data_IF_036155442191
#
_entry.id   IF_036155442191
#
_cell.length_a   1.000
_cell.length_b   1.000
_cell.length_c   1.000
_cell.angle_alpha   90.00
_cell.angle_beta   90.00
_cell.angle_gamma   90.00
#
_symmetry.space_group_name_H-M   'P 1'
#
loop_
_entity.id
_entity.type
_entity.pdbx_description
1 polymer ?
#
# COMPACT_ATOMS: atom_id res chain seq x y z
N UNK A 1 -48.00 -14.92 -31.33
CA UNK A 1 -46.74 -14.22 -31.43
C UNK A 1 -45.88 -13.88 -30.24
N UNK A 2 -44.92 -14.34 -30.08
CA UNK A 2 -44.69 -14.27 -28.17
C UNK A 2 -43.09 -13.25 -28.43
N UNK A 3 -43.53 -12.12 -28.01
CA UNK A 3 -42.63 -11.13 -27.51
C UNK A 3 -41.74 -11.77 -26.94
N UNK A 4 -40.05 -12.19 -26.61
CA UNK A 4 -39.52 -12.76 -25.73
C UNK A 4 -38.46 -11.64 -25.31
N UNK A 5 -38.84 -10.84 -24.16
CA UNK A 5 -38.22 -10.03 -23.97
C UNK A 5 -36.66 -9.76 -23.44
N UNK A 6 -36.10 -9.32 -24.27
CA UNK A 6 -34.62 -8.96 -24.06
C UNK A 6 -34.19 -8.51 -22.32
N UNK A 7 -32.85 -9.75 -22.16
CA UNK A 7 -32.66 -9.58 -20.76
C UNK A 7 -31.81 -8.12 -21.01
N UNK A 8 -31.77 -6.89 -20.50
CA UNK A 8 -31.59 -6.10 -19.89
C UNK A 8 -30.20 -6.58 -18.80
N UNK A 9 -28.90 -6.44 -19.28
CA UNK A 9 -27.64 -6.57 -18.90
C UNK A 9 -27.35 -5.64 -17.78
N UNK A 10 -27.82 -5.80 -17.04
CA UNK A 10 -27.66 -4.76 -15.21
C UNK A 10 -25.59 -5.09 -15.33
N UNK A 11 -25.70 -3.67 -16.37
CA UNK A 11 -24.32 -2.91 -16.36
C UNK A 11 -23.27 -3.42 -14.65
N UNK A 12 -22.84 -4.10 -14.33
CA UNK A 12 -22.61 -4.17 -12.79
C UNK A 12 -21.73 -2.93 -12.42
N UNK A 13 -22.18 -2.32 -11.26
CA UNK A 13 -21.44 -1.03 -10.85
C UNK A 13 -20.13 -1.52 -10.28
N UNK A 14 -19.02 -0.58 -10.96
CA UNK A 14 -17.55 -1.26 -10.64
C UNK A 14 -17.45 -0.51 -9.27
N UNK A 15 -17.97 -1.17 -7.81
CA UNK A 15 -17.80 -0.73 -6.62
C UNK A 15 -16.36 -0.30 -6.58
N UNK A 16 -16.15 0.80 -5.83
CA UNK A 16 -14.35 1.11 -6.30
C UNK A 16 -13.37 -0.17 -4.96
N UNK A 17 -12.53 -0.68 -5.25
CA UNK A 17 -11.76 -1.26 -4.27
C UNK A 17 -11.13 -0.76 -3.12
N UNK A 18 -11.32 -1.11 -2.03
CA UNK A 18 -11.00 -1.42 -0.79
C UNK A 18 -9.36 -0.75 -1.31
N UNK A 19 -8.45 0.12 -0.58
CA UNK A 19 -6.99 0.26 -0.44
C UNK A 19 -6.72 0.70 0.29
N UNK A 20 -5.54 -0.20 0.96
CA UNK A 20 -4.72 -0.01 2.16
C UNK A 20 -3.47 0.51 1.88
N UNK A 21 -3.17 1.45 2.49
CA UNK A 21 -1.89 2.30 1.98
C UNK A 21 -1.26 2.22 3.52
N UNK A 22 0.16 1.40 3.32
CA UNK A 22 1.20 1.33 4.73
C UNK A 22 2.16 2.19 4.15
N UNK A 23 2.45 3.03 4.89
CA UNK A 23 3.87 3.68 4.82
C UNK A 23 4.89 3.83 5.75
N UNK A 24 5.82 3.33 5.42
CA UNK A 24 7.23 3.72 6.02
C UNK A 24 7.65 4.43 6.17
N UNK A 25 7.58 5.27 7.31
CA UNK A 25 8.25 6.43 7.91
C UNK A 25 9.24 6.76 8.91
N UNK A 26 10.37 5.38 8.46
CA UNK A 26 12.02 5.79 8.54
C UNK A 26 12.40 6.41 8.48
N UNK A 27 13.66 7.00 9.10
CA UNK A 27 14.70 7.89 8.45
C UNK A 27 14.85 7.91 7.30
N UNK A 28 15.30 6.73 6.77
CA UNK A 28 16.19 6.75 5.19
C UNK A 28 14.79 7.23 4.29
N UNK A 29 13.11 6.90 4.77
CA UNK A 29 12.00 7.67 3.77
C UNK A 29 11.48 8.79 4.27
N UNK A 30 12.29 9.37 5.03
CA UNK A 30 11.56 11.05 5.58
C UNK A 30 12.09 11.96 4.62
N UNK A 31 12.88 11.82 3.34
CA UNK A 31 12.62 12.84 1.64
C UNK A 31 11.31 12.80 1.34
N UNK A 32 10.73 11.12 1.55
CA UNK A 32 9.53 10.87 0.58
C UNK A 32 7.92 10.87 1.50
N UNK A 33 7.99 10.88 2.67
CA UNK A 33 7.10 10.95 3.49
C UNK A 33 6.09 11.88 3.13
N UNK A 34 6.50 13.41 2.93
CA UNK A 34 5.72 14.63 2.81
C UNK A 34 4.90 13.60 1.86
N UNK A 35 5.56 13.48 0.59
CA UNK A 35 4.79 13.44 -0.31
C UNK A 35 4.21 12.00 -0.38
N UNK A 36 4.57 11.23 0.21
CA UNK A 36 3.48 10.15 0.61
C UNK A 36 2.23 10.16 1.08
N UNK A 37 2.21 10.73 2.09
CA UNK A 37 1.14 11.55 2.86
C UNK A 37 0.34 12.51 1.96
N UNK A 38 0.55 13.33 0.98
CA UNK A 38 -0.02 14.04 -0.01
C UNK A 38 -1.22 13.12 -1.23
N UNK A 39 0.09 11.94 -1.32
CA UNK A 39 -0.91 10.75 -1.81
C UNK A 39 -1.97 10.27 -1.30
N UNK A 40 -1.90 9.69 0.14
CA UNK A 40 -2.52 9.32 0.69
C UNK A 40 -3.92 10.28 1.05
N UNK A 41 -3.40 11.59 1.45
CA UNK A 41 -4.66 12.77 1.18
C UNK A 41 -5.41 12.05 0.10
N UNK A 42 -5.45 12.47 -1.57
CA UNK A 42 -5.93 12.65 -2.60
C UNK A 42 -6.34 11.39 -2.55
N UNK A 43 -5.64 9.78 -2.23
CA UNK A 43 -6.39 8.61 -2.13
C UNK A 43 -7.84 8.78 -0.70
N UNK A 44 -7.78 9.07 -0.01
CA UNK A 44 -8.46 8.83 1.06
C UNK A 44 -10.25 9.46 0.81
N UNK A 45 -9.45 10.94 -0.26
CA UNK A 45 -10.48 12.04 -0.53
C UNK A 45 -11.31 11.50 -1.68
N UNK A 46 -10.51 10.95 -3.01
CA UNK A 46 -10.81 10.30 -4.29
C UNK A 46 -11.84 8.97 -3.91
N UNK A 47 -11.47 7.71 -3.08
CA UNK A 47 -11.93 6.81 -3.00
C UNK A 47 -12.85 6.68 -2.02
N UNK A 48 -13.24 7.08 -0.57
CA UNK A 48 -14.10 6.53 0.11
C UNK A 48 -13.43 5.96 0.65
N UNK A 49 -12.89 4.77 -0.29
CA UNK A 49 -12.39 3.08 0.67
C UNK A 49 -10.70 3.45 0.98
N UNK A 50 -10.29 4.77 1.33
CA UNK A 50 -8.81 4.08 1.29
C UNK A 50 -8.49 4.08 3.20
N UNK A 51 -7.81 3.16 3.53
CA UNK A 51 -7.31 3.26 4.88
C UNK A 51 -6.15 3.35 4.64
N UNK A 52 -5.21 4.11 5.92
CA UNK A 52 -3.79 4.48 5.98
C UNK A 52 -3.21 4.52 7.37
N UNK A 53 -2.55 3.71 6.91
CA UNK A 53 -1.04 3.55 8.31
C UNK A 53 0.01 3.43 7.92
N UNK A 54 0.89 5.10 8.96
CA UNK A 54 2.39 4.95 8.76
C UNK A 54 2.79 3.55 9.60
N UNK A 55 4.20 3.25 8.99
CA UNK A 55 4.67 2.19 10.59
C UNK A 55 6.22 2.40 10.12
N UNK A 56 6.88 2.30 11.32
CA UNK A 56 8.37 3.14 11.60
C UNK A 56 8.78 2.01 13.23
N UNK A 57 8.77 2.48 14.41
CA UNK A 57 8.88 2.01 15.56
C UNK A 57 7.50 1.86 16.02
N UNK A 58 6.36 2.30 15.49
CA UNK A 58 5.21 2.05 16.26
C UNK A 58 4.21 2.38 14.53
N UNK A 59 3.02 1.24 14.45
CA UNK A 59 1.83 1.31 13.98
C UNK A 59 0.82 2.39 14.16
N UNK A 60 1.09 3.41 13.32
CA UNK A 60 -0.68 4.53 13.87
C UNK A 60 -1.44 4.75 12.47
N UNK A 61 -2.59 5.14 12.60
CA UNK A 61 -3.27 4.98 11.42
C UNK A 61 -4.18 6.44 11.41
N UNK A 62 -3.79 6.55 10.06
CA UNK A 62 -4.07 8.00 9.62
C UNK A 62 -5.06 9.13 8.97
N UNK A 63 -5.88 7.53 8.65
CA UNK A 63 -7.22 7.86 7.59
C UNK A 63 -7.71 8.78 8.91
N UNK A 64 -8.18 9.10 9.73
CA UNK A 64 -8.66 10.43 10.36
C UNK A 64 -8.45 11.35 9.75
N UNK A 65 -6.89 11.30 10.16
CA UNK A 65 -6.21 12.80 9.84
C UNK A 65 -6.63 13.17 8.48
N UNK A 66 -6.62 12.40 7.56
CA UNK A 66 -6.58 12.56 6.55
C UNK A 66 -7.79 12.33 5.56
N UNK A 67 -9.41 12.23 6.28
CA UNK A 67 -10.37 12.32 6.15
C UNK A 67 -10.32 14.30 6.18
N UNK A 68 -10.32 15.05 7.13
CA UNK A 68 -10.31 16.39 6.82
C UNK A 68 -10.11 17.00 5.62
N UNK A 69 -11.58 17.51 5.27
CA UNK A 69 -11.39 18.06 3.78
C UNK A 69 -10.78 19.54 3.39
N UNK A 70 -9.96 20.28 4.56
CA UNK A 70 -8.81 21.16 4.03
C UNK A 70 -7.42 20.33 4.21
N UNK A 71 -6.63 20.20 3.50
CA UNK A 71 -6.53 20.04 2.62
C UNK A 71 -4.60 19.81 3.66
N UNK A 72 -4.60 21.28 3.70
CA UNK A 72 -3.26 21.73 5.08
C UNK A 72 -3.67 21.10 6.04
N UNK A 73 -4.71 21.57 6.96
CA UNK A 73 -5.02 20.68 7.97
C UNK A 73 -4.85 19.14 8.11
N UNK A 74 -5.19 18.68 7.17
CA UNK A 74 -4.83 17.28 7.23
C UNK A 74 -4.15 16.52 7.22
N UNK A 75 -3.19 17.22 6.37
CA UNK A 75 -1.53 17.01 6.54
C UNK A 75 -0.68 17.61 7.46
N UNK A 76 -0.58 18.44 8.25
CA UNK A 76 -0.37 18.81 9.51
C UNK A 76 -0.92 17.78 10.55
N UNK A 77 -2.02 17.43 10.11
CA UNK A 77 -2.40 16.35 11.75
C UNK A 77 -1.65 14.76 11.22
N UNK A 78 -1.63 14.57 10.12
CA UNK A 78 -0.81 13.62 9.62
C UNK A 78 0.19 13.37 9.99
N UNK A 79 1.32 14.72 9.46
CA UNK A 79 2.41 14.94 10.44
C UNK A 79 2.93 14.59 11.61
N UNK A 80 1.82 15.26 12.07
CA UNK A 80 2.08 15.86 13.90
C UNK A 80 1.81 14.20 14.31
N UNK A 81 1.50 12.96 13.68
CA UNK A 81 1.38 11.89 14.36
C UNK A 81 2.13 10.34 13.49
N UNK A 82 3.05 11.34 12.73
CA UNK A 82 4.27 10.36 12.27
C UNK A 82 5.76 11.18 13.16
N UNK A 83 5.89 11.01 14.36
CA UNK A 83 6.61 11.59 15.20
C UNK A 83 7.79 10.71 15.10
N UNK A 84 8.00 9.50 14.57
CA UNK A 84 8.99 8.54 14.80
C UNK A 84 9.73 8.57 14.14
N UNK A 85 10.49 9.97 13.28
CA UNK A 85 11.85 9.75 12.07
C UNK A 85 13.00 8.98 12.56
N UNK A 86 13.68 8.70 13.25
CA UNK A 86 14.75 8.72 14.15
C UNK A 86 15.18 7.18 14.63
N UNK A 87 13.59 6.64 14.59
CA UNK A 87 14.11 4.79 14.97
C UNK A 87 14.52 4.00 13.65
N UNK A 88 15.17 2.50 13.66
CA UNK A 88 15.41 1.59 12.68
C UNK A 88 14.32 0.59 13.23
N UNK A 89 13.76 0.99 11.61
CA UNK A 89 12.39 0.39 11.82
C UNK A 89 12.38 -1.70 11.26
N UNK A 90 11.60 -1.93 11.83
CA UNK A 90 11.85 -3.50 11.62
C UNK A 90 10.69 -3.44 10.90
N UNK A 91 10.57 -3.19 9.59
CA UNK A 91 9.14 -3.79 9.04
C UNK A 91 8.57 -4.94 8.84
N UNK A 92 8.95 -5.92 9.03
CA UNK A 92 9.16 -7.50 9.07
C UNK A 92 8.10 -7.55 10.19
N UNK A 93 8.12 -7.16 11.32
CA UNK A 93 7.41 -7.08 13.14
C UNK A 93 6.82 -6.21 12.82
N UNK A 94 7.07 -4.61 12.89
CA UNK A 94 6.14 -4.16 12.78
C UNK A 94 4.41 -4.13 11.66
N UNK A 95 4.50 -5.14 10.45
CA UNK A 95 3.73 -5.49 9.37
C UNK A 95 3.16 -6.59 10.22
N UNK A 96 3.58 -7.61 11.03
CA UNK A 96 3.02 -8.90 11.63
C UNK A 96 2.29 -8.37 12.76
N UNK A 97 2.73 -7.24 13.44
CA UNK A 97 2.07 -6.90 14.83
C UNK A 97 0.57 -6.10 13.98
N UNK A 98 0.56 -4.91 12.72
CA UNK A 98 -0.63 -4.53 12.05
C UNK A 98 -1.41 -5.63 11.78
N UNK A 99 -0.78 -7.34 11.33
CA UNK A 99 -1.65 -8.12 11.14
C UNK A 99 -2.38 -9.02 12.27
N UNK A 100 -1.97 -9.02 13.46
CA UNK A 100 -1.78 -9.45 14.76
C UNK A 100 -3.15 -9.17 14.91
N UNK A 101 -3.78 -7.79 14.75
CA UNK A 101 -4.87 -7.09 15.46
C UNK A 101 -6.09 -7.35 14.14
N UNK A 102 -7.31 -8.13 14.61
CA UNK A 102 -8.09 -8.26 13.87
C UNK A 102 -8.68 -7.77 13.05
N UNK A 103 -9.40 -5.95 13.82
CA UNK A 103 -9.73 -4.98 12.98
C UNK A 103 -8.68 -4.19 11.65
N UNK A 104 -7.14 -4.28 11.56
CA UNK A 104 -6.44 -4.41 11.09
C UNK A 104 -6.50 -4.67 9.94
N UNK A 105 -6.14 -6.12 10.48
CA UNK A 105 -5.78 -7.27 9.43
C UNK A 105 -7.44 -7.65 8.47
N UNK A 106 -8.31 -7.25 8.97
CA UNK A 106 -9.74 -6.94 8.02
C UNK A 106 -9.49 -6.07 6.74
N UNK A 107 -9.16 -4.86 7.35
CA UNK A 107 -8.71 -3.87 5.85
C UNK A 107 -8.07 -4.30 4.82
N UNK A 108 -6.72 -5.58 4.96
CA UNK A 108 -6.28 -6.07 3.71
C UNK A 108 -6.86 -7.04 2.95
N UNK A 109 -7.59 -7.41 3.84
CA UNK A 109 -8.96 -8.52 3.19
C UNK A 109 -9.43 -8.96 1.89
N UNK A 110 -8.88 -8.47 0.85
CA UNK A 110 -9.67 -8.66 -0.80
C UNK A 110 -9.31 -6.80 -1.02
N UNK A 111 -8.48 -6.11 -0.23
CA UNK A 111 -7.88 -4.96 -0.95
C UNK A 111 -6.84 -5.14 -1.66
N UNK A 112 -6.40 -3.86 -2.56
CA UNK A 112 -5.14 -3.65 -3.19
C UNK A 112 -4.72 -3.18 -1.77
N UNK A 113 -3.45 -3.81 -1.39
CA UNK A 113 -2.46 -3.03 -0.51
C UNK A 113 -1.34 -2.78 -1.09
N UNK A 114 -0.55 -1.60 -0.92
CA UNK A 114 0.58 -0.84 -0.96
C UNK A 114 1.13 -0.63 0.22
N UNK A 115 2.37 -0.82 -0.32
CA UNK A 115 3.36 -0.88 1.10
C UNK A 115 4.36 0.48 0.01
N UNK A 116 4.36 1.20 0.87
CA UNK A 116 5.06 2.73 0.20
C UNK A 116 6.99 2.69 1.10
N UNK A 117 7.68 2.19 0.83
CA UNK A 117 8.73 1.62 1.98
C UNK A 117 10.14 1.37 0.82
N UNK A 118 11.27 1.93 1.27
CA UNK A 118 13.07 1.05 0.57
C UNK A 118 13.16 -0.10 0.82
N UNK A 119 12.28 -0.90 1.66
CA UNK A 119 12.49 -1.89 2.62
C UNK A 119 13.48 -2.59 2.72
N UNK A 120 14.33 -1.91 3.25
CA UNK A 120 15.86 -1.49 4.04
C UNK A 120 15.00 -2.49 5.76
N UNK A 121 14.64 -3.30 5.48
CA UNK A 121 14.86 -4.57 6.96
C UNK A 121 15.75 -4.45 7.79
N UNK A 122 15.66 -4.05 9.04
CA UNK A 122 16.58 -3.70 10.03
C UNK A 122 16.71 -5.36 10.75
N UNK A 123 15.60 -5.76 10.69
CA UNK A 123 15.32 -7.11 11.78
C UNK A 123 15.55 -8.41 11.03
N UNK A 124 14.54 -9.53 11.45
CA UNK A 124 14.65 -10.65 10.33
C UNK A 124 13.75 -10.67 9.32
N UNK A 125 15.04 -10.88 8.25
CA UNK A 125 14.33 -11.19 6.80
C UNK A 125 13.00 -12.09 6.57
N UNK A 126 13.20 -12.75 7.88
CA UNK A 126 11.95 -14.36 8.01
C UNK A 126 10.30 -13.57 8.15
N UNK A 127 10.33 -12.73 9.36
CA UNK A 127 10.05 -11.76 9.74
C UNK A 127 9.01 -11.11 8.25
N UNK A 128 9.92 -10.13 7.95
CA UNK A 128 9.09 -9.29 6.70
C UNK A 128 8.71 -10.51 5.26
N UNK A 129 9.11 -11.94 5.21
CA UNK A 129 8.67 -12.73 4.41
C UNK A 129 7.65 -13.34 4.48
N UNK A 130 7.35 -13.61 5.96
CA UNK A 130 6.12 -13.83 6.28
C UNK A 130 4.77 -12.82 6.75
N UNK A 131 5.09 -11.54 6.71
CA UNK A 131 4.82 -10.60 6.88
C UNK A 131 3.82 -10.41 5.42
N UNK A 132 4.88 -10.30 4.37
CA UNK A 132 4.55 -10.46 3.13
C UNK A 132 3.43 -11.39 2.30
N UNK A 133 4.13 -12.33 2.79
CA UNK A 133 3.07 -13.94 2.35
C UNK A 133 2.04 -13.82 2.93
N UNK A 134 1.93 -13.40 4.38
CA UNK A 134 0.41 -13.49 4.77
C UNK A 134 -0.56 -12.35 4.09
N UNK A 135 0.43 -10.62 3.70
CA UNK A 135 -0.65 -9.86 2.99
C UNK A 135 -1.37 -10.68 1.36
N UNK A 136 -0.04 -11.34 0.59
CA UNK A 136 -0.30 -11.89 -0.49
C UNK A 136 -1.49 -13.20 -0.46
N UNK A 137 -1.51 -14.13 1.11
CA UNK A 137 -2.71 -14.67 1.10
C UNK A 137 -4.09 -13.66 1.09
N UNK A 138 -4.21 -12.98 1.59
CA UNK A 138 -5.48 -12.62 1.68
C UNK A 138 -5.76 -10.85 1.03
N UNK A 139 -4.73 -10.07 0.37
CA UNK A 139 -5.06 -9.14 -0.57
C UNK A 139 -5.53 -9.33 -1.50
N UNK A 140 -6.22 -8.59 -2.64
CA UNK A 140 -6.37 -8.98 -4.07
C UNK A 140 -5.33 -9.07 -4.68
N UNK A 141 -4.19 -7.63 -4.24
CA UNK A 141 -3.12 -7.11 -4.50
C UNK A 141 -2.32 -6.54 -3.95
N UNK A 142 -1.15 -7.43 -3.83
CA UNK A 142 -0.03 -6.45 -2.72
C UNK A 142 0.77 -5.94 -4.18
N UNK A 143 1.28 -5.01 -3.46
CA UNK A 143 2.54 -3.75 -4.82
C UNK A 143 3.44 -3.38 -3.14
N UNK A 144 4.74 -3.43 -4.00
CA UNK A 144 5.84 -2.52 -2.90
C UNK A 144 6.16 -1.18 -3.83
N UNK A 145 5.99 -0.46 -3.36
CA UNK A 145 6.73 1.18 -4.13
C UNK A 145 7.60 1.53 -3.33
N UNK A 146 8.85 1.65 -4.09
CA UNK A 146 10.32 1.51 -3.19
C UNK A 146 10.56 3.08 -4.15
N UNK A 147 11.29 4.10 -3.15
CA UNK A 147 11.73 5.21 -3.92
C UNK A 147 13.32 4.49 -4.57
N UNK A 148 13.58 3.59 -4.02
CA UNK A 148 15.09 3.09 -4.42
C UNK A 148 14.45 2.88 -6.51
N UNK A 149 13.66 1.78 -6.84
CA UNK A 149 12.98 1.78 -8.01
C UNK A 149 13.45 3.49 -9.15
N UNK A 150 13.42 3.65 -8.62
CA UNK A 150 13.68 5.67 -9.46
C UNK A 150 15.09 5.41 -10.08
N UNK A 151 15.97 4.59 -9.92
CA UNK A 151 17.35 4.35 -10.12
C UNK A 151 17.66 3.46 -11.19
N UNK A 152 18.33 3.49 -12.26
CA UNK A 152 17.95 3.02 -13.10
C UNK A 152 19.21 1.73 -12.65
N UNK A 153 19.76 1.73 -11.92
CA UNK A 153 20.94 0.91 -11.10
C UNK A 153 20.56 -0.26 -9.90
N UNK A 154 19.26 0.53 -9.89
CA UNK A 154 18.75 -0.38 -8.59
C UNK A 154 18.91 -2.06 -8.97
N UNK A 155 18.93 -2.74 -8.36
CA UNK A 155 18.51 -4.24 -8.28
C UNK A 155 18.03 -4.59 -7.16
N UNK A 156 17.15 -5.62 -7.12
CA UNK A 156 16.63 -5.75 -5.50
C UNK A 156 17.15 -7.29 -5.18
N UNK A 157 18.43 -6.96 -4.81
CA UNK A 157 19.76 -7.17 -4.10
C UNK A 157 20.09 -8.15 -2.75
N UNK A 158 19.13 -6.73 -2.30
CA UNK A 158 19.13 -7.58 -0.31
C UNK A 158 18.27 -8.68 -0.06
N UNK A 159 18.69 -9.93 0.97
CA UNK A 159 18.04 -11.13 1.19
C UNK A 159 17.12 -10.41 1.82
N UNK A 160 16.13 -9.92 2.05
CA UNK A 160 14.70 -9.30 2.35
C UNK A 160 13.88 -8.87 1.34
N UNK A 161 14.64 -8.03 0.29
CA UNK A 161 13.68 -8.07 -0.79
C UNK A 161 13.52 -9.09 -1.68
N UNK A 162 15.34 -10.00 -1.98
CA UNK A 162 14.64 -11.18 -2.80
C UNK A 162 13.78 -12.14 -2.12
N UNK A 163 13.24 -12.13 -0.94
CA UNK A 163 12.56 -13.12 -0.46
C UNK A 163 10.96 -13.05 -0.35
N UNK A 164 10.15 -11.13 -0.49
CA UNK A 164 9.14 -10.98 -1.06
C UNK A 164 8.66 -11.15 -2.24
N UNK A 165 9.63 -10.62 -3.11
CA UNK A 165 9.66 -10.60 -4.58
C UNK A 165 8.89 -11.68 -5.66
N UNK A 166 9.15 -13.07 -4.80
CA UNK A 166 7.83 -13.97 -5.24
C UNK A 166 6.18 -13.69 -5.31
N UNK A 167 6.27 -12.80 -4.05
CA UNK A 167 4.75 -12.87 -3.76
C UNK A 167 4.50 -11.18 -3.74
N UNK A 168 4.96 -10.86 -4.83
CA UNK A 168 4.44 -9.12 -5.01
C UNK A 168 3.89 -9.59 -6.44
N UNK A 169 2.56 -8.94 -6.24
CA UNK A 169 2.30 -8.33 -7.87
C UNK A 169 2.97 -7.57 -8.82
N UNK A 170 3.67 -6.66 -7.83
CA UNK A 170 4.37 -5.29 -8.57
C UNK A 170 4.93 -4.79 -7.47
N UNK A 171 6.06 -4.26 -8.45
CA UNK A 171 7.84 -3.94 -7.98
C UNK A 171 7.66 -2.43 -8.25
N UNK A 172 7.26 -1.60 -8.16
CA UNK A 172 6.72 0.16 -7.91
C UNK A 172 7.68 0.87 -7.93
N UNK A 173 7.94 2.22 -9.45
CA UNK A 173 8.89 3.42 -8.66
C UNK A 173 8.11 4.32 -7.81
N UNK A 174 8.39 4.16 -6.05
CA UNK A 174 8.03 4.87 -5.72
C UNK A 174 8.75 6.27 -5.35
N UNK A 175 9.59 7.07 -6.23
CA UNK A 175 10.25 8.20 -6.51
C UNK A 175 9.65 9.49 -6.46
N UNK A 176 8.53 9.20 -7.18
CA UNK A 176 7.12 10.44 -8.12
C UNK A 176 6.48 10.22 -7.56
N UNK A 177 5.70 11.46 -6.69
CA UNK A 177 4.45 11.52 -6.92
C UNK A 177 3.47 10.82 -8.04
N UNK A 178 3.55 11.40 -9.16
CA UNK A 178 2.84 11.42 -10.83
C UNK A 178 2.82 9.85 -11.04
N UNK A 179 4.16 9.22 -10.89
CA UNK A 179 4.07 8.29 -10.90
C UNK A 179 3.52 7.11 -10.17
N UNK A 180 3.24 7.40 -9.00
CA UNK A 180 2.54 6.54 -7.96
C UNK A 180 1.50 7.03 -8.14
N UNK A 181 0.62 8.01 -8.40
CA UNK A 181 -0.85 8.84 -8.96
C UNK A 181 -1.25 7.71 -9.97
N UNK A 182 -0.34 7.78 -11.00
CA UNK A 182 -0.76 6.98 -12.18
C UNK A 182 -0.92 5.74 -12.06
N UNK A 183 -0.05 4.88 -10.96
CA UNK A 183 -0.08 3.82 -10.51
C UNK A 183 -1.28 3.39 -9.95
N UNK A 184 -1.60 4.22 -8.92
CA UNK A 184 -3.23 3.86 -8.13
C UNK A 184 -4.41 3.91 -8.81
N UNK A 185 -3.99 4.92 -10.07
CA UNK A 185 -5.50 5.04 -10.87
C UNK A 185 -5.28 3.79 -11.40
N UNK A 186 -4.18 3.20 -12.32
CA UNK A 186 -4.22 1.75 -13.17
C UNK A 186 -4.63 1.00 -12.23
N UNK A 187 -4.43 0.79 -10.64
CA UNK A 187 -4.76 -0.42 -10.32
C UNK A 187 -6.44 -0.49 -10.18
N UNK A 188 -7.42 0.60 -10.61
CA UNK A 188 -8.90 0.65 -11.09
C UNK A 188 -9.39 -0.66 -12.13
N UNK A 189 -7.94 -1.26 -12.59
CA UNK A 189 -8.14 -2.58 -13.72
C UNK A 189 -8.04 -3.43 -13.07
N UNK A 190 -8.68 -4.76 -13.76
CA UNK A 190 -8.86 -6.05 -13.43
C UNK A 190 -7.11 -6.27 -13.20
N UNK A 191 -5.74 -6.93 -12.76
CA UNK A 191 -4.76 -6.78 -13.47
C UNK A 191 -4.97 -8.25 -14.33
N UNK A 192 -4.17 -8.32 -15.31
CA UNK A 192 -4.14 -8.99 -16.45
C UNK A 192 -3.80 -10.34 -16.02
N UNK A 193 -4.36 -11.17 -16.39
CA UNK A 193 -4.68 -13.19 -15.72
C UNK A 193 -3.04 -12.90 -15.61
N UNK A 194 -3.17 -13.83 -13.89
CA UNK A 194 -1.79 -14.86 -14.08
C UNK A 194 -1.57 -15.64 -14.78
N UNK A 195 -0.90 -15.52 -15.98
CA UNK A 195 -0.64 -16.58 -16.62
C UNK A 195 0.59 -17.90 -15.95
N UNK A 196 -0.50 -19.12 -15.65
CA UNK A 196 -0.17 -20.03 -14.89
C UNK A 196 1.18 -20.01 -15.60
N UNK A 197 2.13 -20.46 -14.81
CA UNK A 197 3.31 -20.73 -15.37
C UNK A 197 3.14 -22.03 -15.01
N UNK A 198 2.64 -23.11 -15.92
CA UNK A 198 3.15 -24.81 -16.11
C UNK A 198 4.59 -24.96 -15.90
#
# INVERSE_FOLDING_TARGET
DGDIPSPRLRRRQQVPRRLLLLIDVSGSMKLHTEDYLKLAYAAVQGTGRAEVFSFGTRLTRLTSALRIRNRTQALERAGALVEDWDGGTRIGQTLLAFQSVPRFSAFARGAVVVILSDALERGDPAEMETAFSRFAASAQRLSLATPLAGDPRFRPETQALRAILPVLDDLVDGSSIAGLTKFLLALRRPPASRATKV
#
